data_IF_471233716948
#
_entry.id   IF_471233716948
#
_cell.length_a   1.000
_cell.length_b   1.000
_cell.length_c   1.000
_cell.angle_alpha   90.00
_cell.angle_beta   90.00
_cell.angle_gamma   90.00
#
_symmetry.space_group_name_H-M   'P 1'
#
loop_
_entity.id
_entity.type
_entity.pdbx_description
1 polymer ?
#
# COMPACT_ATOMS: atom_id res chain seq x y z
N UNK A 1 -2.28 12.65 -6.94
CA UNK A 1 -3.01 11.34 -7.30
C UNK A 1 -1.63 10.64 -8.54
N UNK A 2 -1.37 11.22 -9.25
CA UNK A 2 -0.27 10.12 -10.39
C UNK A 2 0.60 9.65 -9.36
N UNK A 3 1.59 10.16 -8.81
CA UNK A 3 2.99 10.07 -7.81
C UNK A 3 2.08 8.76 -6.63
N UNK A 4 1.25 9.35 -6.26
CA UNK A 4 0.57 7.68 -5.01
C UNK A 4 0.67 6.91 -5.88
N UNK A 5 -0.04 7.05 -6.78
CA UNK A 5 -0.57 5.71 -7.88
C UNK A 5 0.82 5.05 -8.11
N UNK A 6 1.18 5.63 -8.86
CA UNK A 6 3.14 5.11 -8.75
C UNK A 6 3.88 4.56 -8.16
N UNK A 7 3.25 5.23 -7.23
CA UNK A 7 4.80 5.32 -5.46
C UNK A 7 3.73 3.85 -5.06
N UNK A 8 2.57 3.19 -4.55
CA UNK A 8 2.39 2.20 -4.84
C UNK A 8 3.20 0.69 -5.16
N UNK A 9 3.24 0.40 -6.67
CA UNK A 9 4.16 -0.76 -6.77
C UNK A 9 5.26 -0.59 -6.71
N UNK A 10 5.92 1.07 -6.77
CA UNK A 10 7.36 0.94 -6.93
C UNK A 10 8.01 0.50 -5.26
N UNK A 11 7.52 0.91 -4.48
CA UNK A 11 7.55 0.54 -3.54
C UNK A 11 7.65 -0.57 -3.07
N UNK A 12 6.91 -1.57 -3.63
CA UNK A 12 6.46 -3.27 -3.48
C UNK A 12 7.67 -3.31 -3.61
N UNK A 13 7.96 -3.25 -4.99
CA UNK A 13 9.19 -4.07 -5.96
C UNK A 13 10.46 -3.47 -5.10
N UNK A 14 10.71 -2.38 -4.95
CA UNK A 14 12.19 -2.03 -3.81
C UNK A 14 11.89 -2.80 -2.68
N UNK A 15 10.96 -3.35 -2.21
CA UNK A 15 11.05 -3.77 -0.27
C UNK A 15 10.98 -4.87 -0.28
N UNK A 16 10.72 -5.48 -1.84
CA UNK A 16 10.72 -7.17 -2.54
C UNK A 16 12.09 -7.59 -2.72
N UNK A 17 12.50 -6.43 -3.58
CA UNK A 17 14.35 -6.58 -3.65
C UNK A 17 15.45 -6.99 -2.86
N UNK A 18 14.92 -5.93 -1.39
CA UNK A 18 15.84 -6.34 -0.49
C UNK A 18 16.23 -7.54 0.58
N UNK A 19 15.04 -8.09 0.18
CA UNK A 19 15.15 -10.01 0.55
C UNK A 19 15.31 -10.10 1.98
N UNK A 20 14.83 -8.84 2.78
CA UNK A 20 14.51 -8.85 4.51
C UNK A 20 13.62 -8.72 4.77
N UNK A 21 12.18 -9.19 5.72
CA UNK A 21 11.06 -8.87 6.12
C UNK A 21 10.70 -7.46 6.59
N UNK A 22 12.18 -7.28 7.31
CA UNK A 22 12.05 -6.00 7.81
C UNK A 22 11.89 -4.36 7.00
N UNK A 23 12.69 -4.56 6.47
CA UNK A 23 12.64 -3.87 4.95
C UNK A 23 11.19 -3.63 3.74
N UNK A 24 11.28 -5.02 3.17
CA UNK A 24 9.83 -5.49 2.92
C UNK A 24 8.51 -4.76 3.54
N UNK A 25 8.55 -5.20 4.84
CA UNK A 25 7.29 -4.19 5.50
C UNK A 25 7.45 -3.08 5.56
N UNK A 26 8.53 -2.29 5.29
CA UNK A 26 8.83 -0.62 5.61
C UNK A 26 8.47 -0.18 4.42
N UNK A 27 8.87 -0.39 2.97
CA UNK A 27 8.15 -0.57 2.13
C UNK A 27 6.79 -0.50 1.50
N UNK A 28 6.27 -1.60 1.87
CA UNK A 28 4.68 -1.91 2.16
C UNK A 28 4.00 -0.92 3.02
N UNK A 29 4.55 -0.49 3.80
CA UNK A 29 3.87 0.44 4.93
C UNK A 29 3.90 1.79 3.85
N UNK A 30 5.23 2.44 3.22
CA UNK A 30 4.68 3.54 2.46
C UNK A 30 4.27 2.86 0.76
N UNK A 31 3.96 2.23 0.31
CA UNK A 31 2.96 1.68 -0.04
C UNK A 31 1.59 1.91 -0.06
N UNK A 32 1.25 1.22 1.40
CA UNK A 32 0.08 1.41 1.96
C UNK A 32 -0.18 2.95 2.60
N UNK A 33 0.60 3.47 3.14
CA UNK A 33 0.10 5.35 2.71
C UNK A 33 0.04 6.04 1.80
N UNK A 34 0.91 5.67 0.54
CA UNK A 34 0.43 6.12 -0.99
C UNK A 34 -0.77 5.97 -1.23
N UNK A 35 -1.22 4.33 -1.23
CA UNK A 35 -2.75 3.56 -1.85
C UNK A 35 -3.87 4.69 -0.56
N UNK A 36 -3.73 5.28 0.99
CA UNK A 36 -4.45 5.89 1.83
C UNK A 36 -4.63 7.47 1.19
N UNK A 37 -3.40 7.84 0.51
CA UNK A 37 -3.37 9.22 0.14
C UNK A 37 -4.29 9.92 -1.25
N UNK A 38 -3.88 8.58 -1.99
CA UNK A 38 -4.50 8.47 -3.07
C UNK A 38 -6.56 8.36 -2.76
N UNK A 39 -6.88 7.56 -1.58
CA UNK A 39 -8.23 7.10 -1.07
C UNK A 39 -8.63 8.42 -0.88
N UNK A 40 -7.83 9.51 0.18
CA UNK A 40 -8.01 11.06 0.53
C UNK A 40 -8.33 11.51 -0.90
N UNK A 41 -7.39 11.33 -2.04
CA UNK A 41 -7.73 12.39 -2.77
C UNK A 41 -9.37 12.02 -3.86
N UNK A 42 -9.64 10.94 -3.76
CA UNK A 42 -10.69 10.32 -4.53
C UNK A 42 -11.86 10.59 -3.99
N UNK A 43 -12.12 10.70 -2.67
CA UNK A 43 -13.07 11.25 -1.47
C UNK A 43 -12.88 13.02 -1.74
N UNK A 44 -12.23 13.38 -1.83
CA UNK A 44 -12.52 14.96 -1.87
C UNK A 44 -12.62 15.49 -3.21
N UNK A 45 -11.90 14.35 -4.60
CA UNK A 45 -12.65 15.03 -5.97
C UNK A 45 -14.49 14.81 -5.97
N UNK A 46 -14.79 13.50 -5.55
CA UNK A 46 -16.21 13.77 -5.01
C UNK A 46 -17.20 15.10 -4.43
N UNK A 47 -16.38 15.17 -3.07
CA UNK A 47 -16.88 16.56 -2.26
C UNK A 47 -17.20 17.63 -2.80
N UNK A 48 -15.78 18.00 -3.40
CA UNK A 48 -15.69 18.96 -4.12
C UNK A 48 -16.32 19.38 -5.81
N UNK A 49 -17.06 18.52 -6.16
CA UNK A 49 -17.65 18.14 -7.33
C UNK A 49 -16.66 18.64 -8.69
N UNK A 50 -15.05 17.60 -8.14
CA UNK A 50 -14.26 18.08 -9.21
C UNK A 50 -14.00 17.19 -10.70
N UNK A 51 -15.04 16.33 -10.71
CA UNK A 51 -14.60 15.32 -12.13
C UNK A 51 -16.28 15.20 -12.18
N UNK A 52 -17.01 15.41 -13.48
CA UNK A 52 -18.40 14.76 -14.03
C UNK A 52 -17.79 13.61 -15.03
N UNK A 53 -17.00 13.59 -15.51
CA UNK A 53 -16.52 13.01 -15.99
C UNK A 53 -15.48 11.44 -16.00
N UNK A 54 -14.86 11.58 -14.78
CA UNK A 54 -14.38 10.60 -13.91
C UNK A 54 -15.22 9.31 -13.56
N UNK A 55 -14.88 8.17 -13.81
CA UNK A 55 -15.66 6.84 -12.58
C UNK A 55 -15.17 6.87 -11.31
N UNK A 56 -15.06 7.85 -10.60
CA UNK A 56 -14.57 7.69 -9.20
C UNK A 56 -14.85 6.39 -8.35
N UNK A 57 -16.00 6.00 -8.33
CA UNK A 57 -16.31 4.74 -8.09
C UNK A 57 -16.05 3.61 -8.56
N UNK A 58 -15.08 3.58 -9.59
CA UNK A 58 -14.41 2.30 -9.72
C UNK A 58 -13.19 2.62 -9.62
N UNK A 59 -12.56 3.53 -9.58
CA UNK A 59 -11.47 3.40 -8.82
C UNK A 59 -11.34 3.42 -7.65
N UNK A 60 -12.06 4.13 -7.05
CA UNK A 60 -12.26 3.97 -5.36
C UNK A 60 -12.54 1.75 -5.23
N UNK A 61 -13.15 1.34 -5.94
CA UNK A 61 -13.72 -0.22 -5.54
C UNK A 61 -12.22 -0.73 -5.85
N UNK A 62 -11.54 -0.33 -6.95
CA UNK A 62 -10.04 -0.95 -7.04
C UNK A 62 -9.04 -0.62 -6.01
N UNK A 63 -9.17 0.58 -5.78
CA UNK A 63 -7.95 0.68 -4.71
C UNK A 63 -8.00 0.51 -3.16
N UNK A 64 -9.70 0.43 -2.95
CA UNK A 64 -10.07 -0.37 -1.57
C UNK A 64 -10.20 -2.10 -1.64
N UNK A 65 -10.13 -3.04 -3.25
CA UNK A 65 -9.57 -3.77 -3.11
C UNK A 65 -7.84 -4.01 -2.44
N UNK A 66 -6.53 -2.55 -3.56
CA UNK A 66 -5.41 -2.81 -3.65
C UNK A 66 -4.97 -2.44 -1.35
N UNK A 67 -6.06 -1.52 -0.92
CA UNK A 67 -5.51 -1.19 0.28
C UNK A 67 -5.49 -2.69 1.30
N UNK A 68 -6.71 -3.71 1.09
CA UNK A 68 -6.83 -5.08 1.72
C UNK A 68 -5.57 -5.77 1.43
N UNK A 69 -5.41 -5.74 -0.01
CA UNK A 69 -4.13 -6.73 -0.47
C UNK A 69 -3.08 -6.04 0.54
N UNK A 70 -2.69 -4.75 0.35
CA UNK A 70 -1.97 -4.15 0.90
C UNK A 70 -1.58 -4.21 2.62
N UNK A 71 -2.80 -4.47 3.40
CA UNK A 71 -2.77 -4.35 4.32
C UNK A 71 -2.27 -5.86 5.29
N UNK A 72 -3.43 -7.02 4.33
CA UNK A 72 -2.84 -8.53 4.81
C UNK A 72 -1.15 -8.77 4.50
N UNK A 73 -0.64 -8.31 3.54
CA UNK A 73 0.78 -8.12 3.58
C UNK A 73 1.74 -7.51 4.01
N UNK A 74 1.35 -6.21 4.65
CA UNK A 74 1.89 -5.35 6.20
C UNK A 74 1.63 -6.78 7.67
N UNK A 75 0.50 -7.41 7.49
CA UNK A 75 0.22 -8.19 8.59
C UNK A 75 0.96 -9.89 8.54
N UNK A 76 1.24 -10.01 7.17
CA UNK A 76 2.13 -11.27 6.91
C UNK A 76 3.81 -11.27 6.92
N UNK A 77 4.06 -9.58 7.00
CA UNK A 77 5.58 -9.41 6.72
C UNK A 77 5.95 -9.07 8.18
N UNK A 78 4.90 -8.62 8.74
CA UNK A 78 4.68 -8.39 10.20
C UNK A 78 5.07 -10.10 11.01
N UNK A 79 4.40 -10.96 10.92
CA UNK A 79 4.68 -12.13 11.43
C UNK A 79 5.74 -12.64 10.71
N UNK A 80 6.02 -12.51 10.02
CA UNK A 80 7.58 -13.39 9.26
C UNK A 80 9.03 -12.54 10.28
N UNK A 81 8.95 -11.21 10.20
CA UNK A 81 9.98 -10.56 10.84
C UNK A 81 10.24 -10.77 12.31
N UNK A 82 8.42 -11.38 13.05
CA UNK A 82 8.75 -11.53 14.21
C UNK A 82 9.28 -12.94 14.60
N UNK A 83 8.72 -13.57 13.14
CA UNK A 83 9.27 -15.06 14.14
C UNK A 83 10.95 -15.43 13.06
N UNK A 84 11.85 -14.76 13.15
CA UNK A 84 13.05 -14.54 13.05
C UNK A 84 13.56 -14.13 13.85
N UNK A 85 12.82 -13.46 15.04
CA UNK A 85 13.78 -12.88 15.81
C UNK A 85 13.77 -14.41 17.14
N UNK A 86 13.34 -15.31 16.65
CA UNK A 86 13.13 -16.41 17.73
C UNK A 86 13.75 -17.28 17.32
N UNK A 87 14.60 -17.61 15.98
CA UNK A 87 15.15 -18.71 15.58
C UNK A 87 16.57 -18.55 15.38
N UNK A 88 17.22 -17.41 16.01
CA UNK A 88 18.75 -17.49 15.74
C UNK A 88 20.00 -17.34 17.01
N UNK A 89 19.41 -18.77 18.09
CA UNK A 89 20.48 -19.12 18.74
C UNK A 89 20.96 -20.58 18.61
N UNK A 90 21.06 -21.31 18.11
CA UNK A 90 21.23 -22.24 17.52
C UNK A 90 22.82 -22.53 16.81
#
# INVERSE_FOLDING_TARGET
MRRAAISVPSNLAEGYRRRRFGSQLQFALVAYGSASELETQLMLIQDLKLADTVPVRSIEQDLEHVLRLLNGYCTYLRHQRNGKTSGSND
#
